data_IF_380118548377
#
_entry.id   IF_380118548377
#
_cell.length_a   1.000
_cell.length_b   1.000
_cell.length_c   1.000
_cell.angle_alpha   90.00
_cell.angle_beta   90.00
_cell.angle_gamma   90.00
#
_symmetry.space_group_name_H-M   'P 1'
#
loop_
_entity.id
_entity.type
_entity.pdbx_description
1 polymer ?
#
# COMPACT_ATOMS: atom_id res chain seq x y z
N UNK A 1 14.76 7.23 4.53
CA UNK A 1 13.80 6.49 3.34
C UNK A 1 12.99 7.37 3.20
N UNK A 2 12.20 7.78 2.25
CA UNK A 2 11.15 8.32 2.25
C UNK A 2 10.23 7.11 1.34
N UNK A 3 9.00 7.24 2.26
CA UNK A 3 7.90 6.25 1.53
C UNK A 3 6.64 6.75 0.64
N UNK A 4 6.38 6.22 -0.29
CA UNK A 4 5.21 6.47 -1.08
C UNK A 4 4.14 5.56 -1.03
N UNK A 5 2.84 5.87 -0.99
CA UNK A 5 1.79 5.00 -1.41
C UNK A 5 1.37 5.41 -2.82
N UNK A 6 0.65 4.76 -3.54
CA UNK A 6 0.06 5.02 -4.71
C UNK A 6 -1.06 3.92 -4.52
N UNK A 7 -2.73 4.30 -4.92
CA UNK A 7 -3.82 3.81 -4.34
C UNK A 7 -4.54 3.56 -5.70
N UNK A 8 -5.22 2.36 -6.28
CA UNK A 8 -6.06 2.26 -6.89
C UNK A 8 -7.26 1.40 -7.36
N UNK A 9 -8.33 1.33 -7.46
CA UNK A 9 -9.30 -0.09 -7.60
C UNK A 9 -8.54 -0.73 -8.43
N UNK A 10 -7.63 -0.49 -9.58
CA UNK A 10 -7.20 -1.67 -10.14
C UNK A 10 -5.73 -1.98 -10.03
N UNK A 11 -5.42 -3.23 -9.86
CA UNK A 11 -4.06 -3.75 -9.65
C UNK A 11 -3.00 -3.27 -10.41
N UNK A 12 -3.27 -3.65 -11.71
CA UNK A 12 -2.32 -3.48 -13.02
C UNK A 12 -1.90 -1.63 -13.13
N UNK A 13 -2.97 -1.17 -12.74
CA UNK A 13 -2.46 0.44 -12.54
C UNK A 13 -1.24 0.60 -11.42
N UNK A 14 -1.74 0.26 -9.87
CA UNK A 14 -0.75 0.49 -8.92
C UNK A 14 0.69 -0.43 -8.95
N UNK A 15 0.47 -1.11 -10.36
CA UNK A 15 2.00 -2.15 -10.75
C UNK A 15 2.81 -1.72 -11.89
N UNK A 16 2.22 -0.37 -12.06
CA UNK A 16 2.58 0.63 -13.10
C UNK A 16 2.95 1.69 -12.94
N UNK A 17 2.19 1.76 -11.02
CA UNK A 17 2.62 2.92 -10.82
C UNK A 17 1.59 4.22 -11.53
N UNK A 18 0.60 3.80 -12.05
CA UNK A 18 -0.67 4.51 -12.40
C UNK A 18 -1.65 4.41 -11.30
N UNK A 19 -2.17 5.36 -10.89
CA UNK A 19 -3.31 5.62 -9.85
C UNK A 19 -4.20 6.69 -9.18
N UNK A 20 -5.01 6.59 -9.18
CA UNK A 20 -6.10 7.64 -8.92
C UNK A 20 -5.30 8.48 -7.21
N UNK A 21 -4.81 8.05 -6.71
CA UNK A 21 -4.57 8.66 -5.37
C UNK A 21 -2.65 8.56 -5.07
N UNK A 22 -2.15 9.30 -4.70
CA UNK A 22 -0.93 9.23 -4.17
C UNK A 22 -0.39 10.06 -2.93
N UNK A 23 -0.02 9.34 -1.98
CA UNK A 23 0.77 10.43 -0.93
C UNK A 23 1.94 9.92 -1.12
N UNK A 24 2.94 11.04 -0.51
CA UNK A 24 3.97 11.64 -1.23
C UNK A 24 4.77 11.81 0.66
N UNK A 25 6.08 10.88 0.89
CA UNK A 25 6.58 11.33 1.96
C UNK A 25 6.07 10.18 3.30
N UNK A 26 5.32 9.51 3.22
CA UNK A 26 4.40 8.45 4.33
C UNK A 26 5.42 8.64 5.78
N UNK A 27 4.93 8.92 6.96
CA UNK A 27 5.63 9.11 7.68
C UNK A 27 5.18 7.77 8.37
N UNK A 28 6.81 6.57 8.51
CA UNK A 28 7.14 5.62 9.13
C UNK A 28 8.26 4.98 9.11
N UNK A 29 8.55 4.45 9.90
CA UNK A 29 10.08 4.05 10.88
C UNK A 29 10.50 2.89 9.89
N UNK A 30 9.98 2.30 9.72
CA UNK A 30 9.73 0.89 8.65
C UNK A 30 8.85 0.53 7.76
N UNK A 31 9.21 -0.51 6.80
CA UNK A 31 8.12 -0.95 6.02
C UNK A 31 6.76 -1.94 6.76
N UNK A 32 7.00 -2.54 7.64
CA UNK A 32 5.61 -3.24 8.30
C UNK A 32 5.17 -1.65 9.03
N UNK A 33 5.63 -1.20 9.57
CA UNK A 33 4.74 0.14 9.85
C UNK A 33 3.78 1.14 8.71
N UNK A 34 4.69 0.73 7.75
CA UNK A 34 4.36 1.63 6.28
C UNK A 34 2.93 0.74 5.58
N UNK A 35 3.07 -0.58 5.68
CA UNK A 35 2.20 -1.66 5.35
C UNK A 35 1.28 -1.79 6.32
N UNK A 36 1.05 -1.94 6.97
CA UNK A 36 0.07 -1.52 8.14
C UNK A 36 -0.92 -0.35 7.75
N UNK A 37 -0.10 0.99 8.04
CA UNK A 37 -0.83 2.27 7.43
C UNK A 37 -1.80 1.87 6.27
N UNK A 38 -1.21 1.52 5.06
CA UNK A 38 -1.24 1.43 3.39
C UNK A 38 -2.92 0.23 3.86
N UNK A 39 -2.62 -0.92 4.23
CA UNK A 39 -3.81 -1.29 4.18
C UNK A 39 -4.75 -0.63 5.32
N UNK A 40 -4.63 -0.11 6.57
CA UNK A 40 -6.14 0.64 7.00
C UNK A 40 -6.76 1.74 5.63
N UNK A 41 -5.71 2.38 5.57
CA UNK A 41 -6.07 3.71 4.51
C UNK A 41 -7.14 3.24 3.16
N UNK A 42 -6.52 1.56 2.68
CA UNK A 42 -7.17 0.77 1.75
C UNK A 42 -8.61 1.00 1.60
N UNK A 43 -9.02 0.61 3.15
CA UNK A 43 -10.30 0.62 3.87
C UNK A 43 -10.91 1.93 4.15
N UNK A 44 -10.42 2.82 4.37
CA UNK A 44 -10.64 3.97 4.76
C UNK A 44 -11.13 4.66 2.98
N UNK A 45 -10.19 5.09 2.16
CA UNK A 45 -10.53 5.69 0.55
C UNK A 45 -11.30 4.40 -0.19
N UNK A 46 -11.22 3.11 0.10
CA UNK A 46 -12.51 2.65 -0.66
C UNK A 46 -11.75 2.45 -1.78
N UNK A 47 -10.05 1.60 -1.80
CA UNK A 47 -9.62 1.48 -2.58
C UNK A 47 -8.98 -0.21 -2.44
N UNK A 48 -8.92 -0.83 -3.43
CA UNK A 48 -8.66 -2.41 -3.86
C UNK A 48 -6.97 -2.49 -3.65
N UNK A 49 -6.45 -1.72 -3.86
CA UNK A 49 -4.92 -1.83 -4.23
C UNK A 49 -4.30 -0.95 -4.07
N UNK A 50 -2.64 -1.12 -3.39
CA UNK A 50 -2.04 -0.02 -3.07
C UNK A 50 -0.18 -0.36 -3.27
N UNK A 51 0.22 0.39 -3.97
CA UNK A 51 1.93 0.17 -3.58
C UNK A 51 2.71 1.16 -2.88
N UNK A 52 3.67 0.23 -2.43
CA UNK A 52 4.22 1.05 -1.36
C UNK A 52 5.81 1.27 -2.43
N UNK A 53 6.34 2.22 -2.66
CA UNK A 53 7.11 2.54 -3.17
C UNK A 53 8.29 3.43 -2.55
N UNK A 54 9.71 3.65 -2.99
CA UNK A 54 10.74 5.02 -2.65
C UNK A 54 11.22 5.25 -3.62
N UNK A 55 12.47 5.84 -3.58
CA UNK A 55 13.29 6.63 -4.48
C UNK A 55 14.45 6.46 -4.61
N UNK A 56 15.83 5.81 -4.99
CA UNK A 56 16.95 6.02 -4.54
C UNK A 56 17.70 6.78 -5.96
N UNK A 57 19.08 6.06 -5.88
CA UNK A 57 19.67 6.90 -6.52
C UNK A 57 19.37 6.33 -8.11
N UNK A 58 18.98 5.20 -8.62
CA UNK A 58 18.75 4.64 -9.35
C UNK A 58 16.94 4.55 -9.95
N UNK A 59 16.44 5.84 -9.29
CA UNK A 59 14.82 5.78 -9.57
C UNK A 59 13.79 5.57 -8.92
N UNK A 60 13.01 4.48 -9.05
CA UNK A 60 11.64 4.07 -8.29
C UNK A 60 11.62 2.36 -7.93
N UNK A 61 11.90 2.43 -6.61
CA UNK A 61 11.96 0.73 -6.06
C UNK A 61 10.11 0.73 -5.67
N UNK A 62 9.88 -0.43 -5.63
CA UNK A 62 8.53 -1.16 -5.33
C UNK A 62 8.73 -1.59 -4.21
N UNK A 63 8.33 -1.27 -3.10
CA UNK A 63 9.08 -2.56 -1.90
C UNK A 63 7.95 -3.38 -1.91
N UNK A 64 6.27 -3.24 -1.98
CA UNK A 64 5.04 -3.82 -1.86
C UNK A 64 4.14 -3.41 -2.80
N UNK A 65 3.25 -4.48 -2.55
CA UNK A 65 1.84 -4.13 -3.25
C UNK A 65 0.98 -5.04 -2.42
N UNK A 66 0.00 -4.29 -2.15
CA UNK A 66 -1.29 -5.01 -0.91
C UNK A 66 -2.50 -4.92 -1.65
N UNK A 67 -2.84 -5.63 -0.95
CA UNK A 67 -4.87 -5.53 -1.61
C UNK A 67 -5.57 -5.77 -0.49
N UNK A 68 -6.86 -5.09 -0.77
CA UNK A 68 -8.14 -4.49 0.53
C UNK A 68 -8.44 -6.47 0.72
N UNK A 69 -8.18 -7.70 -0.04
CA UNK A 69 -8.59 -9.14 0.11
C UNK A 69 -7.39 -9.36 1.44
N UNK A 70 -6.35 -9.08 1.16
CA UNK A 70 -5.21 -9.58 2.42
C UNK A 70 -6.03 -9.20 3.85
N UNK A 71 -5.73 -7.83 3.76
CA UNK A 71 -6.86 -7.30 4.88
C UNK A 71 -8.37 -7.87 5.81
N UNK A 72 -9.14 -8.04 4.66
CA UNK A 72 -9.99 -9.15 4.78
C UNK A 72 -9.80 -10.40 5.15
N UNK A 73 -9.07 -10.99 5.14
CA UNK A 73 -8.85 -12.54 5.30
C UNK A 73 -7.81 -12.16 6.61
N UNK A 74 -7.04 -11.41 6.84
CA UNK A 74 -6.67 -11.04 8.21
C UNK A 74 -7.25 -10.85 9.31
N UNK A 75 -8.39 -10.50 9.02
CA UNK A 75 -9.35 -9.95 9.81
C UNK A 75 -10.50 -11.15 9.81
N UNK A 76 -11.04 -12.08 8.83
CA UNK A 76 -11.77 -13.26 9.20
C UNK A 76 -10.86 -14.12 10.09
N UNK A 77 -9.43 -14.62 9.46
CA UNK A 77 -8.91 -15.40 10.29
C UNK A 77 -8.66 -15.37 11.56
N UNK A 78 -8.43 -14.09 12.29
CA UNK A 78 -8.83 -13.89 13.73
C UNK A 78 -9.95 -14.52 14.33
N UNK A 79 -11.47 -14.07 13.65
CA UNK A 79 -12.28 -14.63 14.36
C UNK A 79 -12.97 -15.58 14.66
N UNK A 80 -12.25 -16.94 13.68
CA UNK A 80 -12.16 -18.26 13.46
C UNK A 80 -11.22 -19.58 14.58
N UNK A 81 -10.08 -18.60 14.85
CA UNK A 81 -9.24 -19.02 15.67
C UNK A 81 -9.58 -18.46 17.24
#
# INVERSE_FOLDING_TARGET
MIYCIIYSPNKDEVENLEGEFLEWNVPAKDLEEVKDLAKRRLVQYGFNYCTIFTFNSDGVVILAVESIEDVIFESVGRWFM
#
